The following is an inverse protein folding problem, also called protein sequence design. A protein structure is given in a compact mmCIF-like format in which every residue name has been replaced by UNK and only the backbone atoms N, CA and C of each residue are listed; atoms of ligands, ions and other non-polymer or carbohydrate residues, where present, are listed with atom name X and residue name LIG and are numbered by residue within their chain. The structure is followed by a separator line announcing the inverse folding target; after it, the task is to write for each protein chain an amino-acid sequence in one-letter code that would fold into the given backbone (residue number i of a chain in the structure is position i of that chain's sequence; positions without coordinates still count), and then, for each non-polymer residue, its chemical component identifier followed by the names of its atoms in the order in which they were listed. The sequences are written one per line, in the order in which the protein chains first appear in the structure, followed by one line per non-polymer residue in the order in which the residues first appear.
data_IF_846936662677
#
_entry.id   IF_846936662677
#
_cell.length_a   1.000
_cell.length_b   1.000
_cell.length_c   1.000
_cell.angle_alpha   90.00
_cell.angle_beta   90.00
_cell.angle_gamma   90.00
#
_symmetry.space_group_name_H-M   'P 1'
#
loop_
_entity.id
_entity.type
_entity.pdbx_description
1 polymer ?
#
# COMPACT_ATOMS: atom_id res chain seq x y z
N UNK A 1 8.54 3.47 57.18
CA UNK A 1 8.95 3.87 55.91
C UNK A 1 9.10 2.47 55.10
N UNK A 2 8.31 2.26 53.92
CA UNK A 2 8.26 1.54 53.27
C UNK A 2 7.91 2.07 51.73
N UNK A 3 9.09 2.13 50.96
CA UNK A 3 9.27 2.33 49.23
C UNK A 3 8.68 1.51 49.04
N UNK A 4 7.21 1.58 48.27
CA UNK A 4 6.57 0.91 47.13
C UNK A 4 7.35 1.62 45.69
N UNK A 5 8.04 0.73 45.35
CA UNK A 5 8.62 0.97 43.95
C UNK A 5 7.66 1.59 42.87
N UNK A 6 7.67 2.80 42.68
CA UNK A 6 7.09 3.74 41.61
C UNK A 6 7.50 3.40 40.13
N UNK A 7 7.14 3.11 38.72
CA UNK A 7 7.42 2.88 37.86
C UNK A 7 7.63 1.38 36.87
N UNK A 8 7.02 1.19 36.59
CA UNK A 8 7.38 0.52 34.70
C UNK A 8 6.56 1.83 34.03
N UNK A 9 7.68 2.86 34.08
CA UNK A 9 7.41 4.04 32.75
C UNK A 9 7.38 2.79 31.50
N UNK A 10 6.13 2.78 30.69
CA UNK A 10 6.18 1.86 29.28
C UNK A 10 7.49 3.02 28.22
N UNK A 11 8.33 2.21 28.36
CA UNK A 11 9.66 2.54 27.16
C UNK A 11 9.56 3.04 25.99
N UNK A 12 7.99 2.67 25.53
CA UNK A 12 7.67 2.99 24.46
C UNK A 12 6.84 4.59 24.46
N UNK A 13 6.22 4.81 25.40
CA UNK A 13 5.47 5.47 25.70
C UNK A 13 5.99 6.69 24.80
N UNK A 14 7.65 7.18 24.57
CA UNK A 14 8.41 7.94 24.08
C UNK A 14 8.37 8.18 22.50
N UNK A 15 8.16 7.07 22.16
CA UNK A 15 7.93 6.31 20.76
C UNK A 15 6.78 6.50 20.44
N UNK A 16 5.64 7.38 20.47
CA UNK A 16 4.57 7.42 19.93
C UNK A 16 5.25 8.54 18.81
N UNK A 17 5.71 7.73 17.85
CA UNK A 17 5.83 8.76 16.20
C UNK A 17 3.94 8.45 16.01
N UNK A 18 3.58 9.77 15.91
CA UNK A 18 2.24 9.94 15.89
C UNK A 18 1.63 8.40 14.58
N UNK A 19 0.77 7.80 15.40
CA UNK A 19 0.14 6.74 14.61
C UNK A 19 -0.69 6.99 13.54
N UNK A 20 0.27 6.47 12.05
CA UNK A 20 0.26 7.22 11.29
C UNK A 20 -1.13 6.73 10.49
N UNK A 21 -1.75 8.25 10.16
CA UNK A 21 -3.42 8.45 9.50
C UNK A 21 -3.22 7.66 8.28
N UNK A 22 -3.95 7.07 7.12
CA UNK A 22 -4.00 7.14 6.25
C UNK A 22 -5.06 7.96 5.69
N UNK A 23 -5.85 8.63 6.40
CA UNK A 23 -6.66 9.61 5.56
C UNK A 23 -5.54 11.04 5.21
N UNK A 24 -4.49 10.97 6.25
CA UNK A 24 -3.76 11.89 5.58
C UNK A 24 -3.09 12.06 4.70
N UNK A 25 -3.18 10.65 3.50
CA UNK A 25 -2.47 10.85 2.04
C UNK A 25 -3.79 11.67 1.00
N UNK A 26 -4.84 12.18 1.63
CA UNK A 26 -6.21 13.12 1.03
C UNK A 26 -5.87 14.30 1.67
N UNK A 27 -4.72 14.88 0.79
CA UNK A 27 -4.18 16.49 1.12
C UNK A 27 -5.42 17.84 0.41
N UNK A 28 -6.23 17.46 -0.22
CA UNK A 28 -7.31 18.36 -0.51
C UNK A 28 -8.80 17.58 -0.65
N UNK A 29 -9.50 17.42 0.39
CA UNK A 29 -10.73 16.34 0.32
C UNK A 29 -11.57 16.29 -0.68
N UNK A 30 -12.09 17.89 -1.02
CA UNK A 30 -13.23 18.64 -1.89
C UNK A 30 -13.00 18.44 -3.78
N UNK A 31 -11.37 18.01 -3.71
CA UNK A 31 -10.86 17.82 -5.08
C UNK A 31 -10.25 16.58 -5.20
N UNK A 32 -10.26 15.49 -4.16
CA UNK A 32 -9.56 14.11 -4.23
C UNK A 32 -10.67 13.01 -3.96
N UNK A 33 -10.69 12.12 -5.45
CA UNK A 33 -11.37 10.87 -5.79
C UNK A 33 -10.44 9.83 -6.18
N UNK A 34 -11.10 8.59 -5.89
CA UNK A 34 -10.20 7.39 -6.01
C UNK A 34 -10.85 7.16 -7.94
N UNK A 35 -10.15 6.31 -8.87
CA UNK A 35 -9.96 5.88 -9.76
C UNK A 35 -9.50 4.74 -9.58
N UNK A 36 -10.54 3.90 -9.50
CA UNK A 36 -10.18 2.24 -9.32
C UNK A 36 -9.85 1.71 -10.80
N UNK A 37 -8.85 0.46 -11.07
CA UNK A 37 -8.51 -0.50 -11.97
C UNK A 37 -7.93 -1.55 -11.28
N UNK A 38 -9.18 -2.61 -12.40
CA UNK A 38 -8.83 -3.94 -12.26
C UNK A 38 -8.36 -4.92 -13.06
N UNK A 39 -6.90 -5.13 -12.81
CA UNK A 39 -6.13 -5.39 -14.06
C UNK A 39 -6.19 -7.23 -13.61
N UNK A 40 -6.56 -8.23 -14.34
CA UNK A 40 -6.75 -9.68 -14.45
C UNK A 40 -5.19 -9.74 -15.19
N UNK A 41 -4.69 -10.69 -14.26
CA UNK A 41 -3.18 -10.94 -14.60
C UNK A 41 -3.45 -12.75 -14.86
N UNK A 42 -3.22 -13.31 -15.36
CA UNK A 42 -3.25 -14.63 -16.03
C UNK A 42 -2.64 -15.17 -14.71
N UNK A 43 -1.06 -14.72 -14.35
CA UNK A 43 -0.30 -15.27 -13.26
C UNK A 43 -0.46 -14.90 -12.04
N UNK A 44 -1.64 -13.97 -11.73
CA UNK A 44 -1.72 -14.30 -10.46
C UNK A 44 -3.19 -14.56 -9.74
N UNK A 45 -3.52 -15.71 -8.65
CA UNK A 45 -4.52 -15.54 -8.62
C UNK A 45 -6.00 -14.84 -8.02
N UNK A 46 -4.90 -13.38 -8.18
CA UNK A 46 -6.31 -12.90 -7.64
C UNK A 46 -5.70 -11.11 -8.38
N UNK A 47 -6.94 -10.97 -8.74
CA UNK A 47 -7.16 -9.69 -9.69
C UNK A 47 -6.44 -8.65 -8.73
N UNK A 48 -5.41 -7.86 -9.61
CA UNK A 48 -5.04 -6.85 -8.74
C UNK A 48 -5.89 -5.83 -9.02
N UNK A 49 -6.51 -4.99 -7.46
CA UNK A 49 -7.24 -4.18 -7.89
C UNK A 49 -6.18 -3.14 -7.51
N UNK A 50 -6.56 -2.01 -8.00
CA UNK A 50 -5.64 -0.27 -7.93
C UNK A 50 -6.51 0.63 -7.83
N UNK A 51 -6.20 1.25 -6.44
CA UNK A 51 -7.04 2.54 -6.70
C UNK A 51 -5.71 3.78 -6.42
N UNK A 52 -6.04 4.33 -7.99
CA UNK A 52 -5.49 5.98 -8.06
C UNK A 52 -5.97 7.23 -7.18
N UNK A 53 -5.29 7.75 -6.07
CA UNK A 53 -5.53 8.66 -5.74
C UNK A 53 -5.41 9.81 -6.07
N UNK A 54 -6.77 10.20 -6.59
CA UNK A 54 -6.37 11.57 -7.68
C UNK A 54 -6.77 13.05 -7.12
N UNK A 55 -6.16 13.79 -7.62
CA UNK A 55 -6.57 15.21 -7.08
C UNK A 55 -6.22 16.26 -7.91
N UNK A 56 -7.90 16.13 -8.07
CA UNK A 56 -8.07 17.71 -9.50
C UNK A 56 -7.82 19.25 -9.16
N UNK A 57 -7.16 19.00 -8.55
CA UNK A 57 -6.94 20.76 -7.71
C UNK A 57 -5.57 20.98 -7.96
N UNK A 58 -4.46 19.89 -8.47
CA UNK A 58 -3.26 19.59 -8.47
C UNK A 58 -3.15 19.76 -9.94
N UNK A 59 -2.19 20.94 -10.68
CA UNK A 59 -1.67 21.03 -11.73
C UNK A 59 -0.65 20.15 -11.94
N UNK A 60 -0.82 19.26 -13.27
CA UNK A 60 0.12 17.62 -13.47
C UNK A 60 1.52 18.74 -13.90
N UNK A 61 2.36 18.01 -13.13
CA UNK A 61 4.18 18.11 -13.79
C UNK A 61 4.50 17.13 -15.06
N UNK A 62 5.11 17.16 -15.95
CA UNK A 62 5.91 15.90 -16.24
C UNK A 62 5.66 14.52 -16.03
N UNK A 63 6.64 14.07 -15.11
CA UNK A 63 6.91 13.23 -14.46
C UNK A 63 5.37 12.91 -13.41
N UNK A 64 4.48 13.30 -13.30
CA UNK A 64 3.21 12.51 -13.04
C UNK A 64 2.49 11.84 -13.59
N UNK A 65 1.72 10.96 -13.04
CA UNK A 65 0.85 10.15 -13.77
C UNK A 65 -0.33 11.31 -13.76
N UNK A 66 -1.36 11.19 -14.48
CA UNK A 66 -2.79 11.87 -14.22
C UNK A 66 -4.07 10.74 -14.64
N UNK A 67 -5.10 11.27 -14.51
CA UNK A 67 -6.41 10.84 -15.27
C UNK A 67 -6.92 11.73 -16.26
N UNK A 68 -6.93 10.84 -17.34
CA UNK A 68 -7.48 11.66 -18.56
C UNK A 68 -8.79 10.56 -18.87
N UNK A 69 -9.26 11.51 -19.91
CA UNK A 69 -10.38 11.14 -21.00
C UNK A 69 -10.23 11.40 -21.97
N UNK A 70 -10.51 10.58 -22.60
CA UNK A 70 -10.58 10.67 -23.99
C UNK A 70 -11.17 9.58 -25.13
N UNK A 71 -12.62 10.16 -25.80
CA UNK A 71 -13.41 8.90 -26.15
C UNK A 71 -14.08 8.79 -25.41
N UNK A 72 -14.44 9.04 -24.08
CA UNK A 72 -15.60 8.34 -22.77
C UNK A 72 -14.89 7.31 -22.63
N UNK A 73 -13.19 7.23 -23.05
CA UNK A 73 -12.60 6.06 -21.80
C UNK A 73 -11.38 6.64 -20.84
N UNK A 74 -11.82 6.25 -19.87
CA UNK A 74 -10.76 6.88 -18.83
C UNK A 74 -8.85 6.04 -18.93
N UNK A 75 -7.82 6.55 -18.90
CA UNK A 75 -6.82 5.95 -18.35
C UNK A 75 -5.69 6.83 -18.07
N UNK A 76 -5.22 5.99 -17.31
CA UNK A 76 -3.86 6.86 -16.42
C UNK A 76 -2.70 6.88 -17.38
N UNK A 77 -2.03 7.79 -17.56
CA UNK A 77 -1.41 8.24 -18.37
C UNK A 77 -0.09 9.27 -17.49
N UNK A 78 1.06 8.85 -17.96
CA UNK A 78 2.02 9.76 -17.75
C UNK A 78 1.88 11.25 -18.54
N UNK A 79 2.04 12.30 -17.98
CA UNK A 79 2.25 13.49 -18.76
C UNK A 79 3.03 13.50 -19.95
N UNK A 80 4.14 13.29 -19.75
CA UNK A 80 5.34 13.26 -20.49
C UNK A 80 4.88 12.19 -22.09
N UNK A 81 3.99 11.59 -21.84
CA UNK A 81 3.38 10.88 -22.75
C UNK A 81 2.55 11.28 -23.67
N UNK A 82 1.49 12.35 -23.39
CA UNK A 82 0.87 13.19 -23.85
C UNK A 82 0.98 14.09 -24.44
N UNK A 83 2.54 14.15 -24.64
CA UNK A 83 2.90 15.59 -25.82
C UNK A 83 3.22 14.86 -27.39
N UNK A 84 2.96 13.54 -26.98
CA UNK A 84 3.00 12.89 -28.75
C UNK A 84 1.23 12.90 -28.96
N UNK A 85 0.46 13.14 -28.13
CA UNK A 85 -1.02 13.17 -28.32
C UNK A 85 -1.63 14.10 -29.52
N UNK A 86 -2.08 13.95 -30.84
CA UNK A 86 -2.43 15.00 -31.72
C UNK A 86 -3.99 15.69 -31.47
N UNK A 87 -4.65 14.65 -30.52
CA UNK A 87 -6.04 15.08 -30.18
C UNK A 87 -6.15 15.62 -28.74
N UNK A 88 -7.53 16.05 -28.60
CA UNK A 88 -7.50 16.84 -27.57
C UNK A 88 -7.69 15.79 -26.36
N UNK A 89 -7.21 16.00 -25.44
CA UNK A 89 -7.10 15.02 -24.00
C UNK A 89 -8.11 15.35 -22.84
N UNK A 90 -9.21 15.19 -22.30
CA UNK A 90 -9.52 15.67 -21.07
C UNK A 90 -8.80 15.52 -19.86
N UNK A 91 -7.94 16.59 -19.41
CA UNK A 91 -7.48 15.85 -17.93
C UNK A 91 -7.95 16.21 -16.92
N UNK A 92 -8.24 14.75 -16.05
CA UNK A 92 -9.50 15.11 -14.64
C UNK A 92 -8.49 15.28 -13.42
N UNK A 93 -7.58 14.64 -13.24
CA UNK A 93 -6.42 15.27 -12.26
C UNK A 93 -5.45 14.30 -11.90
N UNK A 94 -4.49 14.91 -11.27
CA UNK A 94 -2.90 14.19 -10.67
C UNK A 94 -3.30 12.95 -10.12
N UNK A 95 -2.48 12.00 -10.60
CA UNK A 95 -2.15 11.00 -9.35
C UNK A 95 -1.74 11.72 -8.54
N UNK A 96 -1.51 10.98 -6.72
CA UNK A 96 -1.27 11.79 -5.68
C UNK A 96 -0.77 9.99 -5.05
N UNK A 97 -1.26 9.29 -5.20
CA UNK A 97 -0.98 8.15 -5.09
C UNK A 97 -1.43 6.67 -5.10
N UNK A 98 -0.75 5.71 -5.31
CA UNK A 98 -1.29 4.55 -5.83
C UNK A 98 -1.50 3.48 -4.50
N UNK A 99 -2.95 2.82 -4.56
CA UNK A 99 -2.73 1.93 -3.41
C UNK A 99 -3.33 0.51 -4.30
N UNK A 100 -2.54 -0.30 -3.81
CA UNK A 100 -2.64 -1.70 -4.47
C UNK A 100 -2.88 -2.61 -3.41
N UNK A 101 -4.16 -3.39 -3.76
CA UNK A 101 -4.61 -3.92 -2.93
C UNK A 101 -4.01 -6.00 -3.15
N UNK A 102 -2.98 -6.39 -2.02
CA UNK A 102 -2.82 -8.11 -2.21
C UNK A 102 -3.43 -8.85 -1.49
N UNK A 103 -4.60 -8.29 -1.37
CA UNK A 103 -5.88 -9.23 -0.58
C UNK A 103 -7.09 -8.70 -1.45
N UNK A 104 -8.34 -8.99 -0.91
CA UNK A 104 -9.55 -8.79 -1.25
C UNK A 104 -9.91 -7.15 -1.12
N UNK A 105 -9.55 -6.25 -1.92
CA UNK A 105 -9.64 -4.94 -1.60
C UNK A 105 -11.19 -4.64 -1.23
N UNK A 106 -11.33 -4.04 -0.17
CA UNK A 106 -12.64 -3.24 0.71
C UNK A 106 -13.32 -2.37 -0.39
N UNK A 107 -14.45 -1.93 -0.17
CA UNK A 107 -15.31 -0.86 -0.79
C UNK A 107 -15.22 0.31 -0.79
N UNK A 108 -14.58 1.22 -1.95
CA UNK A 108 -14.31 2.44 -1.44
C UNK A 108 -14.93 3.15 -0.77
N UNK A 109 -14.35 4.03 0.57
CA UNK A 109 -15.49 4.92 1.02
C UNK A 109 -15.90 5.75 0.63
N UNK A 110 -17.60 6.73 1.23
CA UNK A 110 -18.02 7.27 0.64
C UNK A 110 -16.73 9.18 0.71
N UNK A 111 -16.45 8.75 2.09
CA UNK A 111 -16.06 9.68 2.64
C UNK A 111 -13.81 9.93 3.37
N UNK A 112 -13.86 9.49 1.84
CA UNK A 112 -12.34 9.49 1.97
C UNK A 112 -11.21 9.54 2.80
N UNK A 113 -11.23 11.33 3.14
CA UNK A 113 -10.79 11.60 4.39
C UNK A 113 -10.90 11.01 5.61
N UNK A 114 -11.90 10.71 6.17
CA UNK A 114 -12.15 9.76 7.41
C UNK A 114 -12.49 8.50 6.91
N UNK A 115 -12.80 7.81 5.89
CA UNK A 115 -13.10 6.45 5.81
C UNK A 115 -11.70 5.38 5.40
N UNK A 116 -11.03 6.28 4.29
CA UNK A 116 -9.58 5.75 3.89
C UNK A 116 -8.87 4.75 5.03
N UNK A 117 -8.60 5.13 6.49
CA UNK A 117 -7.65 4.54 6.67
C UNK A 117 -8.43 3.17 7.57
N UNK A 118 -9.86 3.31 8.12
CA UNK A 118 -10.52 2.20 8.64
C UNK A 118 -11.01 1.10 7.62
N UNK A 119 -10.79 1.47 5.80
CA UNK A 119 -10.78 0.75 5.09
C UNK A 119 -9.94 -0.19 4.62
N UNK A 120 -8.80 0.44 5.15
CA UNK A 120 -7.58 -0.21 4.56
C UNK A 120 -6.90 -0.72 6.23
N UNK A 121 -7.47 -0.92 7.49
CA UNK A 121 -7.02 -0.73 8.36
C UNK A 121 -8.44 -1.03 9.70
N UNK A 122 -9.09 -2.13 9.38
CA UNK A 122 -10.45 -2.11 9.60
C UNK A 122 -10.06 -2.19 11.49
N UNK A 123 -8.72 -3.03 11.69
CA UNK A 123 -8.43 -3.37 13.34
C UNK A 123 -7.36 -2.85 13.34
N UNK A 124 -7.27 -1.15 14.21
CA UNK A 124 -5.42 -0.68 14.77
C UNK A 124 -5.04 -1.50 15.29
N UNK A 125 -5.40 -2.21 16.27
CA UNK A 125 -4.45 -3.01 17.21
C UNK A 125 -4.32 -4.57 16.87
N UNK A 126 -4.27 -4.94 15.63
CA UNK A 126 -4.04 -5.83 14.94
C UNK A 126 -3.39 -5.51 13.22
N UNK A 127 -2.89 -4.11 13.25
CA UNK A 127 -2.52 -3.97 11.70
C UNK A 127 -1.66 -3.15 12.14
N UNK A 128 -0.07 -3.14 11.59
CA UNK A 128 0.97 -1.92 11.36
C UNK A 128 1.41 -1.63 9.93
N UNK A 129 1.71 -0.35 9.84
CA UNK A 129 2.70 -0.29 8.74
C UNK A 129 3.83 -0.54 8.68
N UNK A 130 4.83 -0.85 7.56
CA UNK A 130 5.82 -1.01 7.33
C UNK A 130 6.64 -0.49 6.47
N UNK A 131 7.56 -0.17 5.90
CA UNK A 131 8.54 0.26 4.93
C UNK A 131 9.05 -0.83 3.77
N UNK A 132 8.57 -0.73 2.73
CA UNK A 132 9.61 -1.62 1.88
C UNK A 132 10.86 -1.50 1.54
N UNK A 133 11.72 -2.09 1.62
CA UNK A 133 13.05 -2.05 1.25
C UNK A 133 13.36 -2.92 0.51
N UNK A 134 14.54 -2.70 -0.88
CA UNK A 134 14.26 -3.96 -2.08
C UNK A 134 13.45 -3.88 -3.07
N UNK A 135 13.92 -4.89 -4.06
CA UNK A 135 13.48 -4.86 -4.88
C UNK A 135 12.20 -6.07 -5.49
N UNK A 136 12.80 -7.17 -4.64
CA UNK A 136 12.53 -8.33 -4.53
C UNK A 136 10.82 -9.15 -5.21
N UNK A 137 10.24 -7.83 -4.24
CA UNK A 137 8.74 -7.89 -4.44
C UNK A 137 8.15 -7.11 -5.65
N UNK A 138 8.94 -6.44 -6.24
CA UNK A 138 8.70 -5.77 -7.64
C UNK A 138 7.83 -6.22 -8.33
N UNK A 139 7.87 -7.35 -8.99
CA UNK A 139 7.28 -8.22 -9.77
C UNK A 139 5.46 -8.50 -9.34
N UNK A 140 5.26 -8.20 -8.04
CA UNK A 140 4.07 -8.23 -7.78
C UNK A 140 3.00 -6.82 -7.44
N UNK A 141 4.22 -5.75 -7.96
CA UNK A 141 3.98 -4.21 -7.36
C UNK A 141 4.24 -3.75 -5.91
N UNK A 142 4.72 -4.43 -5.39
CA UNK A 142 5.52 -3.74 -4.19
C UNK A 142 7.05 -3.39 -4.71
N UNK A 143 7.25 -1.92 -4.55
CA UNK A 143 8.34 -1.24 -4.25
C UNK A 143 8.82 -0.91 -3.65
N UNK A 144 10.75 -0.60 -3.78
CA UNK A 144 11.33 -0.02 -2.91
C UNK A 144 10.21 1.60 -1.85
N UNK A 145 10.29 1.41 -1.08
CA UNK A 145 9.77 3.01 -0.28
C UNK A 145 8.45 2.69 -0.43
N UNK A 146 8.02 1.96 -0.68
CA UNK A 146 6.21 1.34 -0.59
C UNK A 146 5.80 1.39 0.76
N UNK A 147 4.65 2.25 1.27
CA UNK A 147 4.03 1.68 2.90
C UNK A 147 3.54 0.17 2.69
N UNK A 148 3.56 -0.54 3.30
CA UNK A 148 2.95 -1.58 3.54
C UNK A 148 1.95 -1.69 4.77
N UNK A 149 0.79 -1.76 4.30
CA UNK A 149 -0.12 -2.47 4.53
C UNK A 149 -0.51 -3.87 5.92
N UNK A 150 0.38 -4.22 6.89
CA UNK A 150 0.48 -5.47 7.49
C UNK A 150 -0.71 -5.81 8.36
N UNK A 151 -1.52 -6.81 8.57
CA UNK A 151 -2.49 -7.10 9.08
C UNK A 151 -2.38 -8.40 9.81
N UNK A 152 -2.72 -8.35 10.84
CA UNK A 152 -2.37 -10.21 11.85
C UNK A 152 -4.00 -10.92 12.31
N UNK A 153 -4.81 -9.93 11.70
CA UNK A 153 -6.25 -10.75 11.66
C UNK A 153 -6.90 -10.83 10.66
N UNK A 154 -5.99 -11.27 9.55
CA UNK A 154 -6.09 -11.45 7.64
C UNK A 154 -5.38 -13.49 8.22
N UNK A 155 -5.80 -14.10 7.96
CA UNK A 155 -5.98 -15.58 7.75
C UNK A 155 -4.13 -15.58 6.92
N UNK A 156 -2.92 -16.56 6.79
CA UNK A 156 -2.05 -16.64 6.08
C UNK A 156 -2.75 -17.98 4.81
N UNK A 157 -3.23 -17.53 3.99
CA UNK A 157 -3.98 -18.22 2.50
C UNK A 157 -2.63 -18.80 1.48
N UNK A 158 -3.10 -19.50 0.54
CA UNK A 158 -2.46 -19.68 -0.42
C UNK A 158 -1.72 -18.25 -1.18
N UNK A 159 -1.17 -18.40 -1.83
CA UNK A 159 -0.38 -16.62 -2.52
C UNK A 159 -0.40 -15.13 -1.50
N UNK A 160 -0.79 -16.02 -0.73
CA UNK A 160 -0.91 -13.95 0.36
C UNK A 160 0.63 -14.15 0.19
N UNK A 161 0.87 -12.08 0.28
CA UNK A 161 2.29 -11.42 0.39
C UNK A 161 2.26 -11.39 2.05
N UNK A 162 3.42 -12.19 2.63
CA UNK A 162 3.20 -12.02 3.93
C UNK A 162 4.79 -11.60 4.48
N UNK A 163 4.85 -10.71 5.63
CA UNK A 163 5.83 -10.13 6.29
C UNK A 163 6.14 -11.37 7.67
N UNK A 164 7.51 -11.80 7.14
CA UNK A 164 7.87 -13.18 7.65
C UNK A 164 9.66 -12.24 8.49
N UNK A 165 9.53 -13.00 9.76
CA UNK A 165 10.64 -13.04 10.37
C UNK A 165 11.97 -14.04 10.13
N UNK A 166 12.95 -13.95 9.27
CA UNK A 166 13.94 -15.64 9.22
C UNK A 166 15.47 -14.70 9.09
N UNK A 167 16.28 -15.79 9.50
CA UNK A 167 17.76 -15.52 9.91
C UNK A 167 18.25 -13.85 10.36
N UNK A 168 17.26 -13.65 11.36
CA UNK A 168 17.27 -12.43 12.38
C UNK A 168 16.64 -10.86 11.23
N UNK A 169 16.00 -10.97 10.01
CA UNK A 169 15.78 -9.97 8.99
C UNK A 169 14.26 -9.91 8.78
N UNK A 170 13.27 -8.98 9.27
CA UNK A 170 12.30 -9.36 7.98
C UNK A 170 12.17 -9.26 6.44
N UNK A 171 11.57 -9.94 6.01
CA UNK A 171 11.12 -10.12 4.79
C UNK A 171 9.81 -9.97 4.44
N UNK A 172 9.52 -9.43 2.95
CA UNK A 172 8.68 -9.76 2.48
C UNK A 172 8.57 -11.05 1.64
N UNK A 173 7.67 -12.10 1.42
CA UNK A 173 7.53 -13.00 0.80
C UNK A 173 6.14 -13.53 0.63
N UNK A 174 5.87 -14.54 -0.53
CA UNK A 174 4.67 -15.39 -1.15
C UNK A 174 4.50 -16.33 -0.61
N UNK A 175 3.12 -16.64 0.05
CA UNK A 175 3.13 -17.86 0.88
C UNK A 175 2.84 -18.95 0.29
N UNK A 176 3.31 -20.26 -0.39
CA UNK A 176 3.28 -20.82 -1.39
C UNK A 176 3.28 -21.97 -0.41
N UNK A 177 1.72 -21.85 0.43
CA UNK A 177 1.51 -23.38 0.98
C UNK A 177 1.58 -24.59 0.86
N UNK A 178 0.89 -24.43 -0.67
CA UNK A 178 1.00 -26.26 -1.43
C UNK A 178 2.91 -26.84 -1.64
N UNK A 179 3.79 -26.15 -1.86
CA UNK A 179 4.58 -26.51 -2.19
C UNK A 179 5.84 -26.15 -0.87
N UNK A 180 5.21 -25.43 0.44
CA UNK A 180 5.80 -25.57 1.98
C UNK A 180 7.00 -24.75 1.25
N UNK A 181 6.89 -23.37 0.24
CA UNK A 181 7.73 -22.52 0.04
C UNK A 181 7.59 -20.87 0.62
N UNK A 182 8.80 -20.17 0.73
CA UNK A 182 8.64 -18.38 0.80
C UNK A 182 9.08 -18.27 -0.52
N UNK A 183 8.26 -17.50 -1.55
CA UNK A 183 8.78 -17.07 -2.80
C UNK A 183 8.94 -15.31 -2.78
N UNK A 184 10.01 -15.13 -3.51
CA UNK A 184 9.89 -13.89 -4.30
C UNK A 184 9.44 -13.53 -5.70
N UNK A 185 9.00 -12.39 -6.08
CA UNK A 185 8.79 -12.11 -7.51
C UNK A 185 9.53 -12.39 -8.63
N UNK A 186 11.11 -12.56 -8.15
CA UNK A 186 11.71 -13.17 -9.32
C UNK A 186 11.94 -14.75 -9.27
N UNK A 187 10.96 -15.07 -8.70
CA UNK A 187 10.99 -16.58 -8.71
C UNK A 187 11.95 -17.24 -7.70
N UNK A 188 12.65 -16.73 -7.06
CA UNK A 188 13.43 -17.31 -5.66
C UNK A 188 12.38 -17.98 -4.69
N UNK A 189 12.36 -19.12 -4.55
CA UNK A 189 11.99 -19.83 -3.38
C UNK A 189 12.82 -20.44 -2.24
N UNK A 190 12.07 -20.06 -1.03
CA UNK A 190 12.91 -20.44 0.11
C UNK A 190 11.97 -21.43 0.69
N UNK A 191 12.62 -22.77 1.63
CA UNK A 191 11.63 -23.40 2.77
C UNK A 191 10.69 -22.50 3.53
N UNK A 192 9.79 -23.06 3.69
CA UNK A 192 8.95 -22.68 4.63
C UNK A 192 9.17 -23.36 6.41
N UNK A 193 9.36 -22.99 6.89
CA UNK A 193 9.80 -23.54 8.01
C UNK A 193 8.57 -23.47 8.88
N UNK A 194 8.30 -24.27 9.85
CA UNK A 194 7.52 -24.50 10.53
C UNK A 194 8.01 -24.78 11.95
N UNK A 195 7.41 -23.95 13.29
CA UNK A 195 6.35 -22.75 13.14
C UNK A 195 6.83 -21.65 12.30
N UNK A 196 5.52 -20.78 11.63
CA UNK A 196 6.30 -20.01 10.45
C UNK A 196 6.19 -18.50 11.90
N UNK A 197 7.21 -18.12 11.60
CA UNK A 197 7.38 -16.07 12.49
C UNK A 197 7.00 -15.53 11.41
N UNK A 198 5.54 -15.51 10.93
CA UNK A 198 5.26 -14.27 10.27
C UNK A 198 4.43 -13.09 11.33
N UNK A 199 4.44 -11.81 10.94
CA UNK A 199 4.31 -10.44 11.72
C UNK A 199 2.93 -10.32 11.36
N UNK A 200 2.66 -10.80 10.01
CA UNK A 200 0.75 -10.75 9.74
C UNK A 200 1.18 -10.62 7.82
N UNK A 201 -0.06 -10.59 7.07
CA UNK A 201 -0.46 -10.37 5.85
C UNK A 201 -0.31 -9.04 5.19
N UNK A 202 0.75 -8.90 4.20
CA UNK A 202 0.25 -7.42 3.04
C UNK A 202 -0.92 -7.46 3.07
N UNK A 203 -1.48 -6.48 3.48
CA UNK A 203 -2.95 -6.62 2.61
C UNK A 203 -3.04 -5.20 1.11
N UNK A 204 -2.28 -4.24 1.79
CA UNK A 204 -2.18 -3.30 0.23
C UNK A 204 -0.88 -2.78 0.61
N UNK A 205 -0.68 -2.06 -0.30
CA UNK A 205 0.68 -1.15 -0.75
C UNK A 205 0.60 -0.16 -1.22
N UNK A 206 1.53 1.14 -0.36
CA UNK A 206 1.19 2.45 -0.95
C UNK A 206 1.71 3.05 -1.62
N UNK A 207 1.89 3.49 -3.32
CA UNK A 207 3.18 4.12 -3.36
C UNK A 207 2.81 5.21 -3.54
N UNK A 208 3.22 6.56 -3.16
CA UNK A 208 3.60 7.71 -3.27
C UNK A 208 4.26 8.56 -4.43
N UNK A 209 2.95 9.19 -5.13
CA UNK A 209 3.66 10.05 -6.53
C UNK A 209 3.90 11.04 -6.41
N UNK A 210 3.34 11.92 -5.44
CA UNK A 210 3.76 13.44 -4.95
C UNK A 210 3.76 13.22 -3.31
N UNK A 211 4.95 13.86 -2.99
CA UNK A 211 5.51 14.34 -1.96
C UNK A 211 3.91 14.69 -0.62
N UNK A 212 3.00 13.90 -0.51
CA UNK A 212 2.19 14.07 1.13
C UNK A 212 3.27 15.33 2.06
N UNK A 213 2.65 16.54 2.25
CA UNK A 213 3.49 17.53 3.09
C UNK A 213 3.84 16.85 4.93
N UNK A 214 4.83 16.75 4.78
CA UNK A 214 5.47 16.47 6.32
C UNK A 214 5.40 15.32 6.73
N UNK A 215 6.66 14.19 5.85
CA UNK A 215 7.49 13.73 6.53
C UNK A 215 8.36 14.04 6.89
N UNK A 216 8.61 14.71 7.99
CA UNK A 216 10.03 15.66 8.61
C UNK A 216 10.54 15.20 10.16
N UNK A 217 11.24 14.48 10.77
CA UNK A 217 11.80 14.63 11.74
C UNK A 217 12.78 13.52 12.42
#
# INVERSE_FOLDING_TARGET
MTNEFTGFENPAATFLESALDLGEIINHPASTFIHQNTEIDDRSPIELVKWYVIDSSLKPELIDLVLIEQHGEQTIRRVSSLCDTTEPVLTLGTVTAIIKHHHIAPAIPEDLQFGLHSALIPLPAAAFISRARGSKMSGLGIKNDDLLVVRRDVNYEQGSIAVIYYDKKFMCRVLNLSNNTLDDAEGVQSPLIRPLSAEGVVTASIEFRRKVLSWGG
#
